data_IF_022235893515
#
_entry.id   IF_022235893515
#
_cell.length_a   1.000
_cell.length_b   1.000
_cell.length_c   1.000
_cell.angle_alpha   90.00
_cell.angle_beta   90.00
_cell.angle_gamma   90.00
#
_symmetry.space_group_name_H-M   'P 1'
#
loop_
_entity.id
_entity.type
_entity.pdbx_description
1 polymer ?
#
# COMPACT_ATOMS: atom_id res chain seq x y z
N UNK A 1 -44.84 -12.11 -64.08
CA UNK A 1 -44.82 -10.61 -64.17
C UNK A 1 -44.12 -10.23 -63.14
N UNK A 2 -42.48 -9.98 -63.23
CA UNK A 2 -42.22 -9.05 -63.80
C UNK A 2 -41.42 -8.10 -63.18
N UNK A 3 -40.73 -7.99 -62.43
CA UNK A 3 -39.56 -6.78 -61.74
C UNK A 3 -40.45 -5.33 -61.19
N UNK A 4 -39.66 -4.80 -60.11
CA UNK A 4 -38.85 -4.01 -60.02
C UNK A 4 -38.63 -3.27 -58.64
N UNK A 5 -37.26 -3.09 -57.95
CA UNK A 5 -36.85 -2.48 -56.73
C UNK A 5 -36.42 -1.23 -57.35
N UNK A 6 -36.83 -0.23 -56.89
CA UNK A 6 -36.77 1.20 -56.87
C UNK A 6 -36.69 2.04 -55.31
N UNK A 7 -36.13 2.30 -54.46
CA UNK A 7 -35.57 2.64 -53.20
C UNK A 7 -34.43 3.65 -53.73
N UNK A 8 -33.99 4.85 -54.54
CA UNK A 8 -33.07 5.90 -54.40
C UNK A 8 -33.12 6.87 -53.47
N UNK A 9 -32.46 6.43 -51.88
CA UNK A 9 -32.27 7.32 -51.16
C UNK A 9 -30.79 7.71 -52.00
N UNK A 10 -31.38 9.19 -52.50
CA UNK A 10 -30.13 10.49 -52.34
C UNK A 10 -29.32 10.69 -51.38
N UNK A 11 -27.82 10.01 -51.17
CA UNK A 11 -27.01 10.25 -50.67
C UNK A 11 -26.01 11.56 -51.08
N UNK A 12 -26.33 13.03 -50.50
CA UNK A 12 -25.49 14.00 -50.87
C UNK A 12 -24.04 13.94 -49.67
N UNK A 13 -23.10 13.80 -50.40
CA UNK A 13 -22.12 13.94 -49.19
C UNK A 13 -22.04 15.71 -48.76
N UNK A 14 -21.68 15.45 -47.51
CA UNK A 14 -21.38 16.99 -46.80
C UNK A 14 -19.40 17.23 -46.88
N UNK A 15 -19.20 18.53 -46.91
CA UNK A 15 -18.01 18.12 -47.04
C UNK A 15 -17.14 18.18 -45.93
N UNK A 16 -16.18 17.63 -45.98
CA UNK A 16 -15.15 17.02 -44.92
C UNK A 16 -14.32 18.07 -44.44
N UNK A 17 -13.97 18.65 -43.04
CA UNK A 17 -13.48 19.65 -42.57
C UNK A 17 -11.65 19.58 -42.66
N UNK A 18 -11.00 20.22 -43.26
CA UNK A 18 -9.59 20.35 -43.53
C UNK A 18 -9.22 20.54 -41.99
N UNK A 19 -8.59 19.41 -41.11
CA UNK A 19 -7.95 20.12 -40.42
C UNK A 19 -6.19 20.16 -40.47
N UNK A 20 -5.69 21.33 -40.30
CA UNK A 20 -4.44 21.75 -40.88
C UNK A 20 -3.52 21.25 -39.46
N UNK A 21 -2.65 20.62 -40.46
CA UNK A 21 -1.72 20.46 -39.38
C UNK A 21 -0.23 20.97 -38.57
N UNK A 22 -0.31 21.52 -37.94
CA UNK A 22 0.49 22.41 -37.11
C UNK A 22 2.09 21.84 -36.88
N UNK A 23 3.21 22.29 -37.12
CA UNK A 23 4.47 21.63 -36.89
C UNK A 23 4.92 21.71 -35.61
N UNK A 24 5.55 20.40 -35.59
CA UNK A 24 5.93 20.36 -34.23
C UNK A 24 6.94 21.42 -33.97
N UNK A 25 6.96 21.85 -32.74
CA UNK A 25 8.22 22.41 -31.94
C UNK A 25 9.57 21.96 -31.45
N UNK A 26 10.71 22.18 -31.93
CA UNK A 26 11.81 21.61 -31.59
C UNK A 26 12.19 20.97 -29.59
N UNK A 27 12.44 20.17 -29.36
CA UNK A 27 12.03 19.85 -28.23
C UNK A 27 13.77 20.47 -27.59
N UNK A 28 14.24 21.15 -26.44
CA UNK A 28 15.85 21.28 -26.02
C UNK A 28 16.30 20.20 -25.46
N UNK A 29 17.58 19.79 -25.64
CA UNK A 29 18.28 18.62 -25.47
C UNK A 29 18.62 18.49 -23.94
N UNK A 30 17.81 17.56 -23.10
CA UNK A 30 18.28 17.49 -22.00
C UNK A 30 19.80 17.43 -21.25
N UNK A 31 20.24 18.10 -20.48
CA UNK A 31 21.29 18.10 -20.03
C UNK A 31 21.82 16.74 -19.54
N UNK A 32 23.19 16.51 -19.87
CA UNK A 32 23.49 15.35 -19.78
C UNK A 32 23.83 15.12 -17.98
N UNK A 33 23.46 13.94 -17.13
CA UNK A 33 24.33 13.24 -16.26
C UNK A 33 25.63 13.33 -15.94
N UNK A 34 26.40 14.16 -15.29
CA UNK A 34 27.58 13.64 -15.10
C UNK A 34 28.09 12.80 -14.14
N UNK A 35 28.80 11.70 -14.41
CA UNK A 35 29.04 10.41 -13.79
C UNK A 35 30.49 10.78 -12.60
N UNK A 36 29.95 12.02 -11.51
CA UNK A 36 31.85 12.18 -10.85
C UNK A 36 32.14 11.10 -10.18
N UNK A 37 33.44 10.61 -10.05
CA UNK A 37 33.68 9.62 -10.35
C UNK A 37 34.57 10.48 -8.48
N UNK A 38 34.11 10.08 -7.66
CA UNK A 38 35.08 10.12 -6.31
C UNK A 38 35.26 8.94 -5.16
N UNK A 39 36.25 8.70 -5.32
CA UNK A 39 36.86 7.32 -4.10
C UNK A 39 36.61 6.28 -3.72
N UNK A 40 37.14 5.31 -3.24
CA UNK A 40 37.08 3.91 -3.18
C UNK A 40 36.91 3.88 -1.67
N UNK A 41 35.68 3.62 -0.74
CA UNK A 41 35.53 3.21 0.36
C UNK A 41 35.11 1.80 0.67
N UNK A 42 36.66 1.30 1.44
CA UNK A 42 36.66 0.11 2.22
C UNK A 42 35.91 -0.63 2.29
N UNK A 43 36.17 -2.01 1.55
CA UNK A 43 35.54 -3.24 1.80
C UNK A 43 35.87 -4.02 3.13
N UNK A 44 34.35 -3.50 3.95
CA UNK A 44 34.24 -4.39 5.14
C UNK A 44 33.75 -5.67 4.58
N UNK A 45 34.22 -6.85 4.85
CA UNK A 45 34.31 -7.97 4.92
C UNK A 45 32.88 -8.35 5.84
N UNK A 46 31.93 -9.01 4.85
CA UNK A 46 30.84 -9.51 5.27
C UNK A 46 31.11 -10.64 5.34
N UNK A 47 31.33 -11.60 6.72
CA UNK A 47 31.23 -13.10 7.03
C UNK A 47 29.82 -13.49 6.83
N UNK A 48 29.43 -13.89 5.69
CA UNK A 48 28.06 -14.94 5.63
C UNK A 48 28.02 -16.09 6.96
N UNK A 49 27.74 -16.15 7.99
CA UNK A 49 27.58 -17.59 8.65
C UNK A 49 26.47 -17.56 8.02
N UNK A 50 26.64 -19.19 7.71
CA UNK A 50 25.03 -20.45 7.72
C UNK A 50 25.89 -21.13 6.52
N UNK A 51 26.09 -22.09 6.69
CA UNK A 51 26.12 -23.32 5.81
C UNK A 51 25.00 -24.10 6.63
N UNK A 52 23.70 -24.14 5.78
CA UNK A 52 22.69 -25.31 5.44
C UNK A 52 22.37 -25.69 4.00
N UNK A 53 23.60 -26.60 3.48
CA UNK A 53 23.21 -27.49 2.60
C UNK A 53 21.74 -28.35 2.97
N UNK A 54 20.77 -28.53 2.53
CA UNK A 54 19.95 -29.52 1.92
C UNK A 54 18.87 -29.00 1.02
N UNK A 55 18.75 -29.71 -0.01
CA UNK A 55 17.39 -29.47 -1.01
C UNK A 55 16.18 -29.84 -0.53
N UNK A 56 15.47 -28.86 -1.31
CA UNK A 56 13.89 -29.73 -1.97
C UNK A 56 13.33 -28.50 -2.85
N UNK A 57 12.89 -28.95 -3.94
CA UNK A 57 12.24 -27.85 -5.17
C UNK A 57 10.85 -27.26 -4.41
N UNK A 58 11.07 -26.08 -4.53
CA UNK A 58 9.14 -25.10 -4.10
C UNK A 58 8.35 -25.75 -5.46
N UNK A 59 7.59 -26.45 -4.93
CA UNK A 59 6.25 -26.79 -6.11
C UNK A 59 5.45 -25.15 -5.42
N UNK A 60 4.78 -24.73 -6.69
CA UNK A 60 3.67 -24.00 -6.22
C UNK A 60 2.49 -24.53 -6.07
N UNK A 61 2.13 -24.28 -5.03
CA UNK A 61 0.43 -24.93 -4.51
C UNK A 61 -0.24 -23.49 -4.25
N UNK A 62 -1.31 -22.52 -4.84
CA UNK A 62 -1.64 -21.90 -4.26
C UNK A 62 -3.11 -22.55 -3.51
N UNK A 63 -3.27 -22.00 -2.44
CA UNK A 63 -4.73 -22.26 -1.61
C UNK A 63 -5.10 -21.38 -0.24
N UNK A 64 -5.91 -20.51 -0.63
CA UNK A 64 -6.54 -20.40 0.49
C UNK A 64 -6.29 -20.40 1.87
N UNK A 65 -6.31 -18.74 2.88
CA UNK A 65 -6.16 -19.28 4.49
C UNK A 65 -6.52 -17.52 4.66
N UNK A 66 -7.37 -17.21 4.28
CA UNK A 66 -8.44 -16.26 5.02
C UNK A 66 -8.52 -16.52 6.65
N UNK A 67 -7.37 -16.23 7.58
CA UNK A 67 -7.90 -15.70 8.96
C UNK A 67 -7.20 -14.63 9.49
N UNK A 68 -8.51 -13.63 9.73
CA UNK A 68 -8.16 -12.23 10.05
C UNK A 68 -9.27 -13.01 10.99
N UNK A 69 -9.50 -14.21 11.68
CA UNK A 69 -9.85 -14.25 13.38
C UNK A 69 -9.69 -13.80 13.77
N UNK A 70 -9.63 -12.15 13.92
CA UNK A 70 -9.25 -11.53 14.80
C UNK A 70 -10.72 -12.10 16.30
N UNK A 71 -10.18 -13.12 16.79
CA UNK A 71 -10.68 -12.81 18.27
C UNK A 71 -10.48 -12.00 18.73
N UNK A 72 -11.22 -11.02 18.80
CA UNK A 72 -11.46 -10.42 20.52
C UNK A 72 -11.68 -11.17 21.62
N UNK A 73 -10.19 -12.35 21.75
CA UNK A 73 -10.24 -12.64 22.95
C UNK A 73 -10.30 -11.57 23.83
N UNK A 74 -10.77 -11.12 24.80
CA UNK A 74 -10.84 -10.31 25.70
C UNK A 74 -9.52 -10.31 26.70
N UNK A 75 -8.33 -9.71 26.16
CA UNK A 75 -7.01 -9.84 26.90
C UNK A 75 -7.06 -9.29 27.91
N UNK A 76 -6.65 -9.76 29.11
CA UNK A 76 -5.63 -9.18 29.95
C UNK A 76 -5.53 -8.06 30.60
N UNK A 77 -4.93 -7.72 29.11
CA UNK A 77 -4.52 -5.97 28.81
C UNK A 77 -5.49 -5.08 29.07
N UNK A 78 -6.93 -5.61 29.10
CA UNK A 78 -8.15 -4.71 28.76
C UNK A 78 -8.53 -4.58 30.28
N UNK A 79 -8.07 -5.57 31.33
CA UNK A 79 -8.55 -5.77 32.58
C UNK A 79 -7.84 -4.53 33.74
N UNK A 80 -6.47 -4.63 33.18
CA UNK A 80 -5.45 -3.82 34.22
C UNK A 80 -6.16 -2.12 34.06
N UNK A 81 -6.44 -1.09 32.67
CA UNK A 81 -6.41 -0.08 32.87
C UNK A 81 -8.25 0.35 33.80
N UNK A 82 -8.73 -0.42 33.28
CA UNK A 82 -10.38 -0.61 34.07
C UNK A 82 -9.89 -1.05 35.51
N UNK A 83 -9.40 -1.70 36.04
CA UNK A 83 -8.57 -1.45 37.69
C UNK A 83 -8.34 -0.47 37.47
N UNK A 84 -7.03 0.02 37.28
CA UNK A 84 -6.68 1.37 37.64
C UNK A 84 -7.42 2.60 38.20
N UNK A 85 -8.67 2.63 36.56
CA UNK A 85 -9.61 3.52 37.13
C UNK A 85 -10.82 3.27 38.06
N UNK A 86 -10.86 2.30 38.18
CA UNK A 86 -12.34 1.76 39.16
C UNK A 86 -11.48 2.13 40.58
N UNK A 87 -10.18 2.16 41.13
CA UNK A 87 -9.29 2.51 42.10
C UNK A 87 -9.36 4.08 42.10
N UNK A 88 -8.97 4.86 41.02
CA UNK A 88 -8.76 5.99 41.21
C UNK A 88 -9.95 6.61 41.60
N UNK A 89 -11.41 6.24 40.62
CA UNK A 89 -13.10 6.59 40.95
C UNK A 89 -13.10 6.54 42.78
N UNK A 90 -11.97 5.33 43.03
CA UNK A 90 -13.15 5.09 44.73
C UNK A 90 -11.86 6.27 45.51
N UNK A 91 -10.52 6.15 44.96
CA UNK A 91 -10.02 7.14 45.70
C UNK A 91 -10.69 8.84 45.53
N UNK A 92 -11.27 9.16 44.55
CA UNK A 92 -11.35 10.16 44.27
C UNK A 92 -12.78 10.45 45.39
N UNK A 93 -13.50 9.74 45.33
CA UNK A 93 -14.81 9.45 46.38
C UNK A 93 -14.44 9.36 47.79
N UNK A 94 -13.38 8.82 48.11
CA UNK A 94 -13.34 8.85 49.65
C UNK A 94 -12.45 10.35 49.80
N UNK A 95 -11.65 10.81 48.69
CA UNK A 95 -11.05 12.37 48.93
C UNK A 95 -11.80 13.06 49.03
N UNK A 96 -13.42 13.64 48.16
CA UNK A 96 -14.30 14.45 48.34
C UNK A 96 -14.55 14.15 49.62
N UNK A 97 -14.98 13.18 50.23
CA UNK A 97 -15.75 12.56 51.66
C UNK A 97 -14.39 13.40 52.72
N UNK A 98 -13.66 13.10 52.53
CA UNK A 98 -12.56 14.27 53.91
C UNK A 98 -12.62 15.01 53.75
N UNK A 99 -13.17 15.90 52.42
CA UNK A 99 -12.34 17.25 52.17
C UNK A 99 -11.15 17.56 51.78
N UNK A 100 -10.28 16.65 51.43
CA UNK A 100 -8.88 16.87 50.83
C UNK A 100 -8.75 16.85 49.67
N UNK A 101 -8.86 18.61 49.38
CA UNK A 101 -8.76 19.43 47.72
C UNK A 101 -7.93 18.84 47.42
N UNK A 102 -6.81 18.72 48.04
CA UNK A 102 -4.99 18.63 46.93
C UNK A 102 -5.30 16.90 46.65
N UNK A 103 -6.28 15.91 47.66
CA UNK A 103 -6.24 15.02 46.62
C UNK A 103 -6.83 14.72 45.66
N UNK A 104 -7.89 15.50 45.65
CA UNK A 104 -8.97 15.33 44.29
C UNK A 104 -8.56 15.65 43.37
N UNK A 105 -7.79 17.39 43.27
CA UNK A 105 -7.28 18.09 42.20
C UNK A 105 -5.85 17.00 42.11
N UNK A 106 -5.02 16.05 42.52
CA UNK A 106 -4.26 15.07 41.79
C UNK A 106 -4.74 14.03 41.40
N UNK A 107 -5.89 13.21 41.77
CA UNK A 107 -6.95 12.67 41.30
C UNK A 107 -6.99 13.04 39.87
N UNK A 108 -7.79 14.32 39.66
CA UNK A 108 -8.07 14.87 38.55
C UNK A 108 -7.09 14.73 37.14
N UNK A 109 -5.75 15.26 37.50
CA UNK A 109 -4.74 15.93 36.73
C UNK A 109 -4.65 14.14 36.34
N UNK A 110 -4.43 13.10 36.89
CA UNK A 110 -3.88 11.67 36.63
C UNK A 110 -5.26 11.16 36.11
N UNK A 111 -6.62 11.10 35.94
CA UNK A 111 -7.53 10.59 34.62
C UNK A 111 -7.65 12.05 33.38
N UNK A 112 -7.15 13.02 33.47
CA UNK A 112 -7.02 13.78 32.49
C UNK A 112 -5.98 13.44 31.53
N UNK A 113 -4.81 12.99 32.39
CA UNK A 113 -3.65 11.87 31.53
C UNK A 113 -3.97 11.44 30.96
N UNK A 114 -4.54 9.98 31.69
CA UNK A 114 -4.86 8.73 31.11
C UNK A 114 -5.84 8.95 30.49
N UNK A 115 -6.84 10.04 29.51
CA UNK A 115 -7.51 10.36 28.67
C UNK A 115 -6.96 11.04 27.49
N UNK A 116 -5.65 11.76 27.44
CA UNK A 116 -5.36 12.47 26.68
C UNK A 116 -4.45 11.18 25.90
N UNK A 117 -3.47 10.56 26.86
CA UNK A 117 -2.79 9.63 26.39
C UNK A 117 -3.54 7.99 25.77
N UNK A 118 -4.79 8.02 26.18
CA UNK A 118 -5.82 7.31 25.62
C UNK A 118 -6.12 7.59 23.94
N UNK A 119 -6.39 8.54 23.92
CA UNK A 119 -6.90 9.63 22.75
C UNK A 119 -5.98 9.47 21.55
N UNK A 120 -4.43 9.79 22.13
CA UNK A 120 -3.45 9.75 21.03
C UNK A 120 -2.98 8.24 20.85
N UNK A 121 -2.80 7.97 21.43
CA UNK A 121 -2.57 6.01 21.43
C UNK A 121 -3.82 5.19 20.48
N UNK A 122 -5.14 5.60 20.81
CA UNK A 122 -5.96 5.45 19.55
C UNK A 122 -5.40 5.72 18.15
N UNK A 123 -4.88 7.50 17.98
CA UNK A 123 -4.64 8.10 16.69
C UNK A 123 -3.89 7.33 16.15
N UNK A 124 -2.87 6.92 17.09
CA UNK A 124 -1.03 6.37 16.04
C UNK A 124 -1.42 5.03 16.00
N UNK A 125 -2.91 4.22 16.62
CA UNK A 125 -3.26 2.53 16.36
C UNK A 125 -3.86 3.16 14.99
N UNK A 126 -4.94 3.93 14.66
CA UNK A 126 -5.50 4.26 13.74
C UNK A 126 -4.64 4.75 12.18
N UNK A 127 -3.56 5.80 12.62
CA UNK A 127 -2.49 6.16 11.60
C UNK A 127 -2.05 5.07 10.83
N UNK A 128 -1.30 3.84 11.63
CA UNK A 128 -0.63 2.49 11.54
C UNK A 128 -1.57 1.98 10.99
N UNK A 129 -3.07 1.69 11.12
CA UNK A 129 -3.74 0.72 10.15
C UNK A 129 -4.23 1.33 9.14
N UNK A 130 -4.31 2.58 9.04
CA UNK A 130 -4.35 3.00 7.77
C UNK A 130 -3.01 2.92 6.62
N UNK A 131 -1.99 3.01 7.56
CA UNK A 131 -0.22 2.54 6.39
C UNK A 131 -0.46 1.10 5.98
N UNK A 132 -0.83 0.06 6.64
CA UNK A 132 -0.80 -0.99 6.41
C UNK A 132 -1.57 -1.66 5.31
N UNK A 133 -2.83 -1.14 5.41
CA UNK A 133 -3.82 -1.05 4.21
C UNK A 133 -3.33 -0.38 3.01
N UNK A 134 -3.19 0.55 2.85
CA UNK A 134 -2.54 1.49 1.74
C UNK A 134 -1.22 0.97 1.37
N UNK A 135 -0.30 0.11 2.60
CA UNK A 135 0.60 -0.69 1.88
C UNK A 135 0.79 -2.18 1.37
N UNK A 136 -0.47 -2.60 1.85
CA UNK A 136 -0.85 -3.75 1.51
C UNK A 136 -1.73 -3.80 -0.27
N UNK A 137 -2.25 -2.31 0.10
CA UNK A 137 -3.07 -2.09 -1.97
C UNK A 137 -2.15 -1.97 -2.53
N UNK A 138 -0.90 -1.33 -2.21
CA UNK A 138 -0.05 -1.11 -3.10
C UNK A 138 1.05 -2.26 -3.26
N UNK A 139 1.20 -2.80 -2.43
CA UNK A 139 2.21 -4.23 -2.71
C UNK A 139 1.72 -5.25 -3.66
N UNK A 140 0.12 -5.37 -3.76
CA UNK A 140 -0.80 -6.16 -4.46
C UNK A 140 -0.53 -5.31 -5.88
N UNK A 141 -0.87 -4.39 -5.97
CA UNK A 141 -0.62 -3.74 -7.19
C UNK A 141 0.87 -3.72 -8.07
N UNK A 142 1.56 -3.88 -7.21
CA UNK A 142 3.42 -3.95 -8.06
C UNK A 142 3.49 -5.48 -7.90
N UNK A 143 2.80 -5.98 -7.50
CA UNK A 143 3.22 -7.66 -7.73
C UNK A 143 2.29 -7.98 -9.19
N UNK A 144 1.33 -7.53 -9.25
CA UNK A 144 0.72 -7.89 -10.09
C UNK A 144 1.42 -6.96 -11.69
N UNK A 145 2.16 -5.57 -11.40
CA UNK A 145 2.32 -5.26 -12.52
C UNK A 145 4.31 -5.85 -12.26
N UNK A 146 4.86 -6.68 -11.70
CA UNK A 146 5.65 -7.53 -11.86
C UNK A 146 5.91 -8.68 -12.77
N UNK A 147 4.59 -9.64 -12.19
CA UNK A 147 4.00 -10.40 -12.75
C UNK A 147 3.64 -9.95 -14.19
N UNK A 148 3.01 -9.03 -14.43
CA UNK A 148 2.34 -8.33 -15.74
C UNK A 148 3.69 -8.34 -16.56
N UNK A 149 5.03 -7.90 -15.96
CA UNK A 149 6.27 -7.21 -16.95
C UNK A 149 7.03 -8.91 -17.33
N UNK A 150 6.84 -9.55 -15.97
CA UNK A 150 7.59 -11.25 -16.21
C UNK A 150 6.70 -11.91 -17.59
N UNK A 151 5.57 -12.16 -17.78
CA UNK A 151 4.70 -12.39 -18.65
C UNK A 151 4.76 -11.89 -20.08
N UNK A 152 4.88 -10.74 -19.94
CA UNK A 152 4.97 -9.91 -20.98
C UNK A 152 6.47 -9.69 -21.69
N UNK A 153 7.12 -9.95 -21.22
CA UNK A 153 8.99 -10.24 -21.77
C UNK A 153 9.13 -11.38 -22.03
N UNK A 154 8.70 -12.53 -21.59
CA UNK A 154 8.58 -14.23 -22.04
C UNK A 154 8.19 -14.05 -23.28
N UNK A 155 7.00 -13.71 -23.54
CA UNK A 155 5.97 -13.45 -24.95
C UNK A 155 6.39 -12.64 -26.18
N UNK A 156 6.48 -11.25 -25.56
CA UNK A 156 7.67 -10.71 -26.35
C UNK A 156 9.25 -11.64 -27.39
N UNK A 157 9.82 -11.98 -26.62
CA UNK A 157 11.09 -12.73 -26.73
C UNK A 157 11.00 -13.97 -27.19
N UNK A 158 9.52 -14.78 -27.53
CA UNK A 158 9.35 -16.08 -28.28
C UNK A 158 8.81 -15.57 -29.68
N UNK A 159 7.70 -14.44 -29.58
CA UNK A 159 7.78 -13.76 -30.81
C UNK A 159 8.61 -13.21 -31.79
N UNK A 160 9.58 -12.42 -31.05
CA UNK A 160 10.76 -12.03 -31.64
C UNK A 160 11.61 -13.11 -32.28
N UNK A 161 11.73 -14.19 -31.78
CA UNK A 161 12.47 -15.50 -31.83
C UNK A 161 11.71 -16.13 -32.92
N UNK A 162 10.10 -15.88 -33.18
CA UNK A 162 9.25 -16.55 -34.12
C UNK A 162 9.18 -16.08 -35.28
N UNK A 163 9.42 -14.59 -35.09
CA UNK A 163 9.03 -13.44 -36.60
C UNK A 163 11.09 -13.62 -37.30
N UNK A 164 11.92 -14.08 -36.67
CA UNK A 164 13.11 -13.54 -36.88
C UNK A 164 13.53 -15.22 -37.82
N UNK A 165 12.84 -16.49 -37.59
CA UNK A 165 12.94 -17.61 -38.05
C UNK A 165 12.02 -17.95 -39.60
N UNK A 166 11.27 -17.25 -39.66
CA UNK A 166 9.63 -17.32 -41.05
C UNK A 166 10.27 -16.17 -42.12
N UNK A 167 11.88 -16.00 -41.70
CA UNK A 167 12.28 -14.55 -42.56
C UNK A 167 13.37 -15.47 -43.32
#
# INVERSE_FOLDING_TARGET
>A
MAFSLSNHLLFTPKPSKTLALHPPHPSKPILGFRLSTSSPILRRSFKPFLALQDSTPYTNNEEEGSRYDVKTSKSEADQKPLSVLKSLIKAYKDAVLDGDEKAVSEIEAMIDTIESEKAELAQKVSALSAEITSGKEKYIRLQADFDNFRKRSEKERLTVRTDAQEK
#
